data_IF_839900442015
#
_entry.id   IF_839900442015
#
_cell.length_a   1.000
_cell.length_b   1.000
_cell.length_c   1.000
_cell.angle_alpha   90.00
_cell.angle_beta   90.00
_cell.angle_gamma   90.00
#
_symmetry.space_group_name_H-M   'P 1'
#
loop_
_entity.id
_entity.type
_entity.pdbx_description
1 polymer ?
#
# COMPACT_ATOMS: atom_id res chain seq x y z
N UNK A 1 -26.85 -26.38 -17.15
CA UNK A 1 -25.81 -26.22 -15.71
C UNK A 1 -26.51 -25.19 -14.85
N UNK A 2 -27.43 -25.64 -14.27
CA UNK A 2 -28.18 -24.39 -13.24
C UNK A 2 -27.24 -24.42 -11.86
N UNK A 3 -26.02 -23.74 -11.24
CA UNK A 3 -25.67 -23.94 -10.22
C UNK A 3 -26.26 -22.88 -9.24
N UNK A 4 -26.89 -23.91 -8.57
CA UNK A 4 -27.24 -23.34 -7.16
C UNK A 4 -26.19 -22.39 -6.30
N UNK A 5 -27.11 -20.95 -6.31
CA UNK A 5 -26.20 -20.12 -5.22
C UNK A 5 -26.33 -20.60 -4.44
N UNK A 6 -25.03 -20.37 -3.96
CA UNK A 6 -24.74 -20.68 -2.00
C UNK A 6 -23.70 -19.65 -1.50
N UNK A 7 -24.49 -18.22 -1.08
CA UNK A 7 -23.27 -17.64 -0.42
C UNK A 7 -22.52 -17.95 0.77
N UNK A 8 -22.78 -19.18 1.17
CA UNK A 8 -22.49 -19.41 2.63
C UNK A 8 -20.32 -19.34 2.53
N UNK A 9 -20.08 -19.98 1.22
CA UNK A 9 -18.56 -19.41 0.52
C UNK A 9 -18.11 -18.47 1.26
N UNK A 10 -19.08 -17.64 1.26
CA UNK A 10 -18.37 -16.14 1.52
C UNK A 10 -17.65 -15.89 3.10
N UNK A 11 -18.34 -17.44 4.29
CA UNK A 11 -18.17 -17.01 5.52
C UNK A 11 -16.62 -17.97 5.29
N UNK A 12 -16.01 -18.28 4.25
CA UNK A 12 -14.94 -19.23 4.44
C UNK A 12 -13.79 -17.74 4.30
N UNK A 13 -14.24 -16.72 3.86
CA UNK A 13 -13.23 -15.72 3.71
C UNK A 13 -13.07 -14.68 4.61
N UNK A 14 -13.97 -14.78 6.09
CA UNK A 14 -14.08 -14.09 7.19
C UNK A 14 -12.75 -14.31 8.10
N UNK A 15 -12.16 -15.00 8.11
CA UNK A 15 -10.40 -15.48 8.73
C UNK A 15 -10.03 -14.87 8.10
N UNK A 16 -9.93 -14.12 6.88
CA UNK A 16 -8.44 -13.45 6.10
C UNK A 16 -8.44 -11.95 6.59
N UNK A 17 -10.26 -11.87 6.35
CA UNK A 17 -10.68 -10.77 6.97
C UNK A 17 -10.12 -9.85 7.45
N UNK A 18 -10.50 -10.84 8.98
CA UNK A 18 -9.97 -10.38 9.96
C UNK A 18 -8.83 -9.96 10.37
N UNK A 19 -7.80 -11.50 9.84
CA UNK A 19 -6.50 -11.24 10.06
C UNK A 19 -5.84 -9.64 9.20
N UNK A 20 -6.17 -9.04 8.10
CA UNK A 20 -5.93 -8.19 6.89
C UNK A 20 -6.37 -7.30 7.95
N UNK A 21 -7.71 -6.77 8.36
CA UNK A 21 -8.10 -5.66 9.29
C UNK A 21 -7.20 -5.52 10.65
N UNK A 22 -6.63 -6.47 11.55
CA UNK A 22 -5.53 -6.25 12.15
C UNK A 22 -4.14 -5.48 12.00
N UNK A 23 -3.78 -6.63 10.75
CA UNK A 23 -2.38 -6.60 10.49
C UNK A 23 -2.02 -5.47 9.61
N UNK A 24 -3.22 -4.88 8.20
CA UNK A 24 -2.87 -3.56 7.33
C UNK A 24 -3.87 -2.70 8.06
N UNK A 25 -5.07 -2.67 8.12
CA UNK A 25 -6.08 -1.60 8.21
C UNK A 25 -5.82 -0.97 9.40
N UNK A 26 -5.60 -1.98 10.83
CA UNK A 26 -5.47 -0.44 12.07
C UNK A 26 -4.07 -0.09 12.07
N UNK A 27 -2.80 -0.42 11.67
CA UNK A 27 -1.81 0.54 10.88
C UNK A 27 -1.92 1.99 10.49
N UNK A 28 -2.73 1.30 9.23
CA UNK A 28 -2.91 2.18 8.21
C UNK A 28 -3.78 3.39 8.94
N UNK A 29 -4.48 3.48 9.66
CA UNK A 29 -5.74 4.03 9.85
C UNK A 29 -5.01 4.69 10.82
N UNK A 30 -3.44 4.18 11.87
CA UNK A 30 -2.39 4.91 12.40
C UNK A 30 -1.23 6.04 11.53
N UNK A 31 -1.48 5.57 10.15
CA UNK A 31 -0.53 6.23 9.09
C UNK A 31 -0.91 7.59 9.11
N UNK A 32 -2.69 7.48 8.64
CA UNK A 32 -3.54 8.15 7.90
C UNK A 32 -3.81 9.47 9.62
N UNK A 33 -3.81 8.55 10.71
CA UNK A 33 -4.10 9.40 11.78
C UNK A 33 -2.36 10.74 12.31
N UNK A 34 -2.00 10.17 12.15
CA UNK A 34 -0.46 10.81 12.20
C UNK A 34 -0.09 11.44 10.69
N UNK A 35 -0.61 11.21 9.35
CA UNK A 35 -0.35 12.17 8.26
C UNK A 35 -1.12 13.71 8.61
N UNK A 36 -1.89 14.33 9.68
CA UNK A 36 -2.82 15.33 9.51
C UNK A 36 -2.35 15.50 10.74
N UNK A 37 -1.36 15.29 11.64
CA UNK A 37 -1.02 15.48 12.60
C UNK A 37 0.41 15.77 13.09
N UNK A 38 0.90 16.84 13.79
CA UNK A 38 1.84 17.50 14.09
C UNK A 38 2.31 16.90 15.58
N UNK A 39 3.92 16.34 15.57
CA UNK A 39 4.36 15.99 17.00
C UNK A 39 5.83 16.77 17.04
N UNK A 40 5.38 17.51 18.75
CA UNK A 40 6.43 18.24 19.14
C UNK A 40 6.55 17.16 20.25
N UNK A 41 8.16 17.23 20.64
CA UNK A 41 8.43 16.47 21.61
C UNK A 41 7.81 16.35 23.15
N UNK A 42 7.52 15.10 23.43
CA UNK A 42 7.47 15.08 24.83
C UNK A 42 5.54 14.25 24.47
N UNK A 43 5.22 13.65 23.37
CA UNK A 43 4.39 13.01 23.13
C UNK A 43 2.89 14.03 22.96
N UNK A 44 3.40 14.96 22.48
CA UNK A 44 2.46 16.38 22.10
C UNK A 44 1.82 16.42 20.71
N UNK A 45 0.79 15.89 20.42
CA UNK A 45 -0.13 15.92 19.23
C UNK A 45 -1.16 17.03 19.08
N UNK A 46 -0.57 17.78 17.44
CA UNK A 46 -1.22 19.27 17.33
C UNK A 46 -2.21 18.61 16.10
N UNK A 47 -3.25 19.06 16.13
CA UNK A 47 -3.61 19.23 14.29
C UNK A 47 -2.77 20.15 13.32
N UNK A 48 -2.46 19.81 12.53
CA UNK A 48 -1.89 20.03 11.38
C UNK A 48 -2.85 20.33 9.88
N UNK A 49 -3.99 19.47 9.74
CA UNK A 49 -4.58 19.37 8.96
C UNK A 49 -4.08 18.92 7.56
N UNK A 50 -3.50 19.82 6.58
CA UNK A 50 -3.33 19.41 5.11
C UNK A 50 -1.64 20.07 4.88
N UNK A 51 -1.32 21.07 6.09
CA UNK A 51 0.06 21.50 6.08
C UNK A 51 1.61 20.59 5.86
N UNK A 52 1.75 19.26 6.02
CA UNK A 52 2.73 18.62 5.67
C UNK A 52 2.30 17.71 4.40
N UNK A 53 1.03 17.98 4.12
CA UNK A 53 0.55 17.78 2.47
C UNK A 53 1.03 18.46 1.53
N UNK A 54 0.90 19.74 1.86
CA UNK A 54 1.00 20.70 1.11
C UNK A 54 2.11 21.01 0.75
N UNK A 55 3.16 21.08 1.50
CA UNK A 55 4.56 21.09 1.83
C UNK A 55 5.42 19.85 0.91
N UNK A 56 4.83 18.30 1.03
CA UNK A 56 5.36 17.15 0.43
C UNK A 56 5.34 17.84 -0.98
N UNK A 57 4.10 18.14 -1.69
CA UNK A 57 3.79 18.54 -2.94
C UNK A 57 4.58 19.57 -3.60
N UNK A 58 4.60 20.81 -2.66
CA UNK A 58 6.33 21.66 -3.26
C UNK A 58 7.11 21.42 -3.30
N UNK A 59 7.79 19.93 -2.94
CA UNK A 59 9.19 19.81 -2.25
C UNK A 59 9.63 18.93 -3.60
N UNK A 60 10.37 19.84 -4.32
CA UNK A 60 11.27 19.47 -5.65
C UNK A 60 12.23 17.66 -5.29
N UNK A 61 12.51 18.23 -3.94
CA UNK A 61 13.13 16.97 -3.30
C UNK A 61 11.96 14.91 -3.28
N UNK A 62 11.23 15.36 -3.08
CA UNK A 62 9.59 14.79 -3.36
C UNK A 62 9.30 13.83 -4.60
N UNK A 63 9.21 14.91 -5.16
CA UNK A 63 9.60 14.58 -6.99
C UNK A 63 10.34 13.56 -7.88
N UNK A 64 11.59 14.52 -7.31
CA UNK A 64 12.83 13.43 -7.54
C UNK A 64 12.89 12.18 -7.33
N UNK A 65 12.94 12.57 -5.98
CA UNK A 65 12.19 10.72 -5.29
C UNK A 65 11.70 9.26 -5.53
N UNK A 66 10.19 10.09 -5.84
CA UNK A 66 9.07 9.91 -6.46
C UNK A 66 9.26 9.49 -8.33
N UNK A 67 10.20 10.32 -8.76
CA UNK A 67 10.41 10.07 -10.06
C UNK A 67 11.44 8.66 -10.61
N UNK A 68 12.41 8.76 -9.47
CA UNK A 68 13.52 7.61 -9.50
C UNK A 68 13.03 6.21 -9.09
N UNK A 69 11.74 6.07 -7.71
CA UNK A 69 11.14 5.34 -7.32
C UNK A 69 10.42 4.64 -8.67
N UNK A 70 9.55 5.59 -9.27
CA UNK A 70 8.89 4.98 -10.20
C UNK A 70 9.83 4.16 -11.60
N UNK A 71 11.45 5.10 -11.94
CA UNK A 71 12.11 4.55 -13.00
C UNK A 71 12.31 2.88 -12.32
N UNK A 72 12.68 3.27 -11.51
CA UNK A 72 13.66 1.83 -10.51
C UNK A 72 12.55 0.58 -10.74
N UNK A 73 11.53 0.74 -10.03
CA UNK A 73 10.28 0.12 -9.95
C UNK A 73 9.99 -0.53 -11.47
N UNK A 74 9.63 0.43 -12.59
CA UNK A 74 9.41 0.26 -13.44
C UNK A 74 10.45 -0.57 -14.78
N UNK A 75 11.63 -0.34 -14.54
CA UNK A 75 12.70 -1.17 -14.87
C UNK A 75 12.77 -2.30 -14.44
N UNK A 76 12.53 -2.60 -13.17
CA UNK A 76 12.82 -4.04 -12.48
C UNK A 76 11.75 -5.14 -12.83
N UNK A 77 10.06 -4.13 -13.46
CA UNK A 77 9.28 -5.31 -13.77
C UNK A 77 9.16 -5.21 -15.38
N UNK A 78 9.96 -4.45 -16.40
CA UNK A 78 10.36 -4.77 -17.33
C UNK A 78 11.11 -5.56 -17.82
N UNK A 79 12.10 -6.16 -16.64
CA UNK A 79 13.05 -7.19 -17.02
C UNK A 79 12.53 -8.39 -15.90
N UNK A 80 11.45 -8.27 -14.67
CA UNK A 80 11.48 -9.28 -14.00
C UNK A 80 10.42 -9.93 -14.53
N UNK A 81 9.22 -9.34 -15.49
CA UNK A 81 7.82 -10.09 -15.48
C UNK A 81 8.59 -11.04 -16.92
N UNK A 82 9.14 -10.54 -18.23
CA UNK A 82 9.50 -11.24 -19.04
C UNK A 82 10.64 -12.85 -18.70
N UNK A 83 11.47 -12.00 -17.85
CA UNK A 83 12.19 -13.36 -16.92
C UNK A 83 11.69 -14.32 -16.36
N UNK A 84 10.54 -14.07 -15.81
CA UNK A 84 9.93 -15.09 -14.96
C UNK A 84 8.93 -15.77 -15.82
N UNK A 85 8.81 -15.45 -16.80
CA UNK A 85 7.92 -16.04 -17.46
C UNK A 85 8.42 -16.91 -18.54
N UNK A 86 9.44 -16.50 -19.05
CA UNK A 86 10.49 -17.20 -19.58
C UNK A 86 11.14 -18.14 -18.56
N UNK A 87 11.37 -17.91 -17.60
CA UNK A 87 11.68 -19.26 -16.88
C UNK A 87 10.44 -20.11 -16.49
N UNK A 88 9.75 -19.91 -16.14
CA UNK A 88 8.13 -20.86 -15.88
C UNK A 88 7.92 -21.63 -17.19
N UNK A 89 8.39 -21.01 -18.56
CA UNK A 89 8.24 -21.95 -19.75
C UNK A 89 9.30 -23.28 -19.96
N UNK A 90 10.36 -22.74 -18.77
CA UNK A 90 11.21 -23.80 -19.64
C UNK A 90 11.67 -24.64 -17.67
N UNK A 91 10.53 -24.68 -17.13
CA UNK A 91 10.10 -25.35 -15.73
C UNK A 91 9.95 -26.93 -16.10
N UNK A 92 11.00 -28.06 -15.72
CA UNK A 92 10.51 -29.62 -16.21
C UNK A 92 8.91 -28.95 -15.46
#
# INVERSE_FOLDING_TARGET
>A
MEKTVNQKAWFLVLPVLVLVAFSAVIPLMTVVNYSVQDTFGNNQFFWAGLEWFDEMLHSERMWDALGRQLMFSGIILAIEVPLGIFVALHMP
#
